data_IF_407393208710
#
_entry.id   IF_407393208710
#
_cell.length_a   1.000
_cell.length_b   1.000
_cell.length_c   1.000
_cell.angle_alpha   90.00
_cell.angle_beta   90.00
_cell.angle_gamma   90.00
#
_symmetry.space_group_name_H-M   'P 1'
#
loop_
_entity.id
_entity.type
_entity.pdbx_description
1 polymer ?
#
# COMPACT_ATOMS: atom_id res chain seq x y z
N UNK A 1 -13.64 -3.32 -13.05
CA UNK A 1 -14.22 -4.35 -12.37
C UNK A 1 -14.87 -5.30 -13.10
N UNK A 2 -15.95 -5.31 -12.83
CA UNK A 2 -17.46 -5.66 -13.57
C UNK A 2 -17.24 -6.29 -14.85
N UNK A 3 -17.09 -4.92 -15.74
CA UNK A 3 -16.73 -5.43 -16.72
C UNK A 3 -15.49 -5.70 -17.66
N UNK A 4 -15.12 -5.69 -16.67
CA UNK A 4 -13.42 -6.67 -16.99
C UNK A 4 -13.16 -8.05 -16.96
N UNK A 5 -13.99 -8.46 -15.88
CA UNK A 5 -14.80 -9.94 -15.69
C UNK A 5 -15.50 -10.45 -16.21
N UNK A 6 -16.36 -9.48 -17.19
CA UNK A 6 -17.11 -9.80 -18.54
C UNK A 6 -17.10 -10.47 -19.89
N UNK A 7 -15.71 -9.47 -19.56
CA UNK A 7 -15.02 -9.96 -20.97
C UNK A 7 -13.69 -10.72 -21.14
N UNK A 8 -12.81 -11.39 -19.63
CA UNK A 8 -12.02 -12.29 -19.14
C UNK A 8 -12.80 -13.40 -19.38
N UNK A 9 -14.38 -13.58 -18.64
CA UNK A 9 -14.83 -14.88 -18.54
C UNK A 9 -15.72 -15.22 -20.10
N UNK A 10 -15.25 -14.34 -21.28
CA UNK A 10 -16.24 -14.52 -22.55
C UNK A 10 -17.73 -14.73 -22.46
N UNK A 11 -18.19 -14.14 -21.20
CA UNK A 11 -19.71 -14.49 -21.08
C UNK A 11 -20.57 -13.92 -22.50
N UNK A 12 -20.21 -13.32 -23.12
CA UNK A 12 -20.65 -12.58 -24.19
C UNK A 12 -20.85 -13.70 -25.20
N UNK A 13 -19.99 -14.30 -25.59
CA UNK A 13 -19.26 -14.92 -26.81
C UNK A 13 -20.36 -16.52 -26.30
N UNK A 14 -20.55 -16.93 -24.81
CA UNK A 14 -21.12 -17.87 -24.29
C UNK A 14 -22.41 -17.81 -24.55
N UNK A 15 -23.07 -16.18 -24.13
CA UNK A 15 -24.50 -16.04 -24.10
C UNK A 15 -24.74 -15.90 -25.88
N UNK A 16 -24.18 -15.83 -26.63
CA UNK A 16 -24.39 -15.67 -28.23
C UNK A 16 -24.68 -16.92 -29.16
N UNK A 17 -23.87 -18.23 -28.14
CA UNK A 17 -24.05 -19.72 -28.29
C UNK A 17 -25.41 -20.21 -27.93
N UNK A 18 -25.95 -19.53 -27.00
CA UNK A 18 -27.51 -19.73 -26.67
C UNK A 18 -28.48 -19.56 -27.59
N UNK A 19 -29.26 -20.41 -27.45
CA UNK A 19 -30.54 -20.11 -28.53
C UNK A 19 -31.43 -19.12 -27.77
N UNK A 20 -32.35 -17.94 -28.51
CA UNK A 20 -33.02 -17.14 -28.20
C UNK A 20 -34.07 -17.09 -26.77
N UNK A 21 -34.70 -18.31 -27.04
CA UNK A 21 -35.35 -18.93 -25.72
C UNK A 21 -34.74 -19.09 -24.80
N UNK A 22 -33.59 -19.49 -23.96
CA UNK A 22 -32.51 -19.68 -23.68
C UNK A 22 -32.15 -18.20 -23.08
N UNK A 23 -31.76 -17.22 -23.67
CA UNK A 23 -31.65 -15.97 -23.48
C UNK A 23 -32.75 -14.96 -22.92
N UNK A 24 -34.31 -15.74 -23.50
CA UNK A 24 -35.28 -14.84 -23.18
C UNK A 24 -35.40 -14.97 -21.57
N UNK A 25 -35.26 -16.48 -21.15
CA UNK A 25 -35.58 -17.34 -19.97
C UNK A 25 -34.16 -17.07 -18.95
N UNK A 26 -32.96 -16.71 -18.91
CA UNK A 26 -32.20 -15.97 -18.62
C UNK A 26 -32.46 -14.38 -18.10
N UNK A 27 -33.12 -13.64 -18.81
CA UNK A 27 -33.23 -12.63 -18.45
C UNK A 27 -34.44 -12.69 -17.50
N UNK A 28 -35.34 -13.16 -18.01
CA UNK A 28 -36.60 -13.34 -16.80
C UNK A 28 -36.23 -13.91 -15.61
N UNK A 29 -35.38 -14.78 -15.03
CA UNK A 29 -34.86 -15.27 -14.40
C UNK A 29 -33.91 -14.00 -13.57
N UNK A 30 -32.86 -13.83 -14.26
CA UNK A 30 -32.51 -12.20 -13.59
C UNK A 30 -33.26 -11.24 -12.87
N UNK A 31 -34.40 -11.01 -13.99
CA UNK A 31 -35.21 -9.62 -13.78
C UNK A 31 -36.14 -10.21 -12.36
N UNK A 32 -36.36 -11.02 -12.40
CA UNK A 32 -37.28 -11.52 -11.22
C UNK A 32 -36.56 -11.57 -10.03
N UNK A 33 -34.88 -12.05 -10.00
CA UNK A 33 -33.92 -12.01 -8.99
C UNK A 33 -33.61 -10.74 -8.81
N UNK A 34 -33.33 -9.87 -9.79
CA UNK A 34 -33.26 -8.33 -9.35
C UNK A 34 -34.62 -7.57 -8.98
N UNK A 35 -35.77 -7.91 -9.28
CA UNK A 35 -37.00 -7.16 -8.93
C UNK A 35 -36.91 -7.83 -7.51
N UNK A 36 -37.00 -9.05 -6.81
CA UNK A 36 -36.82 -9.13 -5.22
C UNK A 36 -35.81 -8.38 -4.52
N UNK A 37 -36.35 -7.44 -4.02
CA UNK A 37 -35.79 -6.51 -3.26
C UNK A 37 -34.62 -6.94 -2.03
N UNK A 38 -34.66 -8.40 -2.00
CA UNK A 38 -33.63 -9.36 -1.14
C UNK A 38 -32.08 -8.78 -1.88
N UNK A 39 -32.10 -9.10 -3.11
CA UNK A 39 -30.87 -8.18 -4.00
C UNK A 39 -30.29 -6.73 -3.04
N UNK A 40 -31.04 -6.06 -2.79
CA UNK A 40 -30.51 -4.87 -2.95
C UNK A 40 -30.06 -4.41 -1.29
N UNK A 41 -30.60 -5.18 -0.55
CA UNK A 41 -30.08 -4.81 1.12
C UNK A 41 -28.53 -5.84 1.19
N UNK A 42 -28.05 -7.08 0.00
CA UNK A 42 -26.89 -7.63 0.11
C UNK A 42 -25.95 -7.11 -0.93
N UNK A 43 -26.71 -5.97 -1.86
CA UNK A 43 -25.71 -5.19 -2.82
C UNK A 43 -25.05 -3.94 -2.07
N UNK A 44 -25.85 -3.47 -0.79
CA UNK A 44 -25.56 -2.55 -0.50
C UNK A 44 -24.78 -2.30 1.23
N UNK A 45 -24.96 -3.33 1.81
CA UNK A 45 -23.81 -4.02 2.72
C UNK A 45 -23.01 -4.11 2.10
N UNK A 46 -22.34 -4.98 0.90
CA UNK A 46 -21.50 -5.56 0.51
C UNK A 46 -20.66 -4.34 -0.41
N UNK A 47 -21.16 -3.29 -0.60
CA UNK A 47 -20.59 -2.06 -0.88
C UNK A 47 -20.53 -1.02 -0.37
N UNK A 48 -20.73 -0.79 1.32
CA UNK A 48 -20.27 -0.56 2.35
C UNK A 48 -18.99 -1.26 3.06
N UNK A 49 -19.14 -2.78 2.64
CA UNK A 49 -17.91 -3.24 3.51
C UNK A 49 -16.55 -3.15 2.40
N UNK A 50 -16.27 -3.08 0.83
CA UNK A 50 -15.88 -2.48 -0.21
C UNK A 50 -15.47 -0.83 0.33
N UNK A 51 -16.22 -0.50 0.66
CA UNK A 51 -16.09 1.04 0.85
C UNK A 51 -15.20 1.36 2.21
N UNK A 52 -15.17 0.46 3.24
CA UNK A 52 -14.59 0.84 4.50
C UNK A 52 -13.31 -0.66 4.44
N UNK A 53 -13.30 -1.55 3.67
CA UNK A 53 -11.95 -1.94 4.05
C UNK A 53 -10.86 -1.35 2.52
N UNK A 54 -11.12 -0.63 1.42
CA UNK A 54 -10.43 0.50 0.77
C UNK A 54 -9.98 1.46 2.59
N UNK A 55 -10.83 2.13 3.17
CA UNK A 55 -10.45 2.99 3.51
C UNK A 55 -9.12 3.02 4.58
N UNK A 56 -9.89 1.42 5.20
CA UNK A 56 -8.11 0.62 6.25
C UNK A 56 -7.34 0.49 5.61
N UNK A 57 -7.44 0.18 4.19
CA UNK A 57 -6.11 -0.35 3.42
C UNK A 57 -5.11 1.18 3.12
N UNK A 58 -5.95 2.23 2.70
CA UNK A 58 -6.00 3.68 2.98
C UNK A 58 -4.68 3.77 3.42
N UNK A 59 -5.29 4.23 4.42
CA UNK A 59 -4.91 4.03 5.89
C UNK A 59 -3.76 3.74 6.52
N UNK A 60 -3.72 2.34 5.84
CA UNK A 60 -2.36 1.71 6.22
C UNK A 60 -1.47 1.70 5.52
N UNK A 61 -1.84 2.26 4.13
CA UNK A 61 -1.22 2.49 3.35
C UNK A 61 -0.27 4.32 3.84
N UNK A 62 -1.06 5.28 4.12
CA UNK A 62 -0.87 6.30 4.67
C UNK A 62 0.22 6.31 6.15
N UNK A 63 0.01 5.59 6.54
CA UNK A 63 0.97 5.49 7.61
C UNK A 63 2.31 4.60 7.54
N UNK A 64 2.15 3.52 6.83
CA UNK A 64 3.19 3.04 5.89
C UNK A 64 4.35 4.25 5.44
N UNK A 65 3.70 4.91 5.02
CA UNK A 65 4.60 6.03 3.61
C UNK A 65 4.96 7.11 4.35
N UNK A 66 4.20 7.36 5.47
CA UNK A 66 4.77 8.31 6.90
C UNK A 66 5.94 7.67 7.69
N UNK A 67 5.57 6.48 7.48
CA UNK A 67 7.09 5.67 8.64
C UNK A 67 8.56 5.76 7.92
N UNK A 68 8.45 5.51 6.22
CA UNK A 68 9.25 5.20 5.30
C UNK A 68 9.79 6.80 5.43
N UNK A 69 8.61 8.02 5.01
CA UNK A 69 9.04 9.70 5.00
C UNK A 69 10.24 9.64 5.99
N UNK A 70 9.85 9.33 7.21
CA UNK A 70 9.87 10.01 8.75
C UNK A 70 11.47 9.19 8.93
N UNK A 71 11.37 7.99 8.42
CA UNK A 71 12.72 6.96 8.26
C UNK A 71 13.74 7.83 7.05
N UNK A 72 13.42 8.44 5.94
CA UNK A 72 14.24 9.28 5.05
C UNK A 72 14.24 10.41 5.80
N UNK A 73 13.81 10.86 6.16
CA UNK A 73 14.03 12.46 6.70
C UNK A 73 15.33 12.56 7.58
N UNK A 74 14.83 11.04 8.66
CA UNK A 74 16.13 10.73 9.68
C UNK A 74 17.55 11.11 8.81
N UNK A 75 17.17 10.04 8.02
CA UNK A 75 18.92 9.83 7.42
C UNK A 75 19.26 11.08 6.92
N UNK A 76 17.98 12.26 6.05
CA UNK A 76 18.53 13.46 5.52
C UNK A 76 18.97 14.35 6.53
N UNK A 77 18.15 14.28 7.78
CA UNK A 77 19.28 15.31 8.75
C UNK A 77 20.46 14.86 9.93
N UNK A 78 21.12 13.72 8.72
CA UNK A 78 22.73 13.40 9.44
C UNK A 78 23.40 14.02 8.72
N UNK A 79 24.47 14.41 9.85
CA UNK A 79 25.96 15.04 9.36
C UNK A 79 26.54 14.29 9.19
N UNK A 80 26.82 14.43 7.69
CA UNK A 80 28.05 13.09 7.48
C UNK A 80 29.35 13.48 7.85
N UNK A 81 29.85 12.56 8.01
CA UNK A 81 31.14 12.62 8.31
C UNK A 81 31.93 12.17 7.01
N UNK A 82 32.77 12.84 6.80
CA UNK A 82 33.56 12.83 5.38
C UNK A 82 34.86 12.16 5.43
N UNK A 83 35.60 12.33 6.64
CA UNK A 83 37.16 12.37 6.62
C UNK A 83 37.38 11.21 7.89
N UNK A 84 38.22 10.36 7.61
CA UNK A 84 39.00 9.37 8.35
C UNK A 84 39.41 9.86 9.41
N UNK A 85 39.82 11.41 9.10
CA UNK A 85 40.31 11.74 10.77
C UNK A 85 39.18 12.24 11.56
N UNK A 86 38.15 12.76 11.20
CA UNK A 86 37.21 12.98 12.20
C UNK A 86 36.34 12.14 12.75
N UNK A 87 36.44 10.74 12.08
CA UNK A 87 35.84 9.65 12.57
C UNK A 87 36.83 9.19 14.03
N UNK A 88 38.22 9.31 13.52
CA UNK A 88 39.46 8.95 14.40
C UNK A 88 39.16 9.56 15.97
N UNK A 89 38.95 11.18 15.39
CA UNK A 89 38.90 12.23 16.74
C UNK A 89 37.52 11.80 17.85
N UNK A 90 36.48 11.18 17.04
CA UNK A 90 35.28 11.27 17.65
C UNK A 90 35.38 10.05 18.49
N UNK A 91 36.36 8.51 17.52
CA UNK A 91 36.37 7.17 18.38
C UNK A 91 37.15 7.62 19.60
N UNK A 92 38.14 8.75 19.98
CA UNK A 92 38.49 8.67 20.66
C UNK A 92 38.13 9.53 21.94
N UNK A 93 37.16 10.37 22.08
CA UNK A 93 36.39 11.20 22.77
C UNK A 93 35.74 10.35 23.49
N UNK A 94 35.81 10.74 25.27
CA UNK A 94 35.21 10.31 26.16
C UNK A 94 34.14 10.32 26.42
N UNK A 95 32.90 9.15 26.82
CA UNK A 95 31.55 8.84 27.16
C UNK A 95 31.37 9.97 27.87
N UNK A 96 30.44 10.79 26.81
CA UNK A 96 29.49 12.10 27.53
C UNK A 96 30.22 13.56 27.20
N UNK A 97 31.08 13.52 25.71
CA UNK A 97 31.94 14.61 25.77
C UNK A 97 31.02 15.40 24.86
N UNK A 98 30.89 16.45 25.30
CA UNK A 98 30.04 17.94 24.77
C UNK A 98 29.82 17.73 23.36
N UNK A 99 30.59 17.50 22.65
CA UNK A 99 30.92 17.67 21.03
C UNK A 99 30.15 16.53 20.63
N UNK A 100 30.10 15.20 21.44
CA UNK A 100 29.55 14.08 21.38
C UNK A 100 30.34 12.90 21.30
N UNK A 101 30.27 11.81 20.89
CA UNK A 101 31.30 10.54 21.25
C UNK A 101 30.92 9.51 20.14
N UNK A 102 31.67 8.74 19.20
CA UNK A 102 31.43 7.65 18.55
C UNK A 102 30.51 6.48 18.78
N UNK A 103 29.08 6.65 18.95
CA UNK A 103 28.38 5.72 19.34
C UNK A 103 27.99 5.06 17.96
N UNK A 104 27.32 3.53 18.40
CA UNK A 104 27.02 2.48 17.44
C UNK A 104 25.83 3.30 16.73
N UNK A 105 24.62 3.87 17.31
CA UNK A 105 23.89 4.52 16.51
C UNK A 105 24.31 5.62 15.86
N UNK A 106 25.26 6.57 16.14
CA UNK A 106 25.66 7.34 14.73
C UNK A 106 26.73 6.92 13.76
N UNK A 107 27.09 5.81 14.11
CA UNK A 107 27.70 4.80 13.13
C UNK A 107 26.56 4.32 12.22
N UNK A 108 25.46 3.95 12.73
CA UNK A 108 24.19 3.35 11.74
C UNK A 108 23.67 4.48 10.91
N UNK A 109 23.33 5.63 11.40
CA UNK A 109 23.32 6.83 10.86
C UNK A 109 23.66 7.18 9.23
N UNK A 110 25.33 7.17 9.96
CA UNK A 110 26.16 7.80 8.59
C UNK A 110 26.20 6.49 7.67
N UNK A 111 26.23 4.94 7.70
CA UNK A 111 26.25 4.23 6.87
C UNK A 111 24.66 4.36 5.99
N UNK A 112 23.47 4.32 6.64
CA UNK A 112 22.59 4.36 6.18
C UNK A 112 22.38 6.01 5.13
N UNK A 113 23.47 7.47 5.58
CA UNK A 113 23.70 7.79 4.91
C UNK A 113 24.26 8.15 3.50
N UNK A 114 25.55 7.11 3.89
CA UNK A 114 26.41 6.58 2.54
C UNK A 114 25.55 5.80 1.79
N UNK A 115 24.80 5.02 2.35
CA UNK A 115 24.30 3.79 2.03
C UNK A 115 23.03 4.76 0.79
N UNK A 116 22.72 6.00 1.08
CA UNK A 116 21.71 6.93 0.12
C UNK A 116 22.37 7.95 -1.04
N UNK A 117 23.65 8.14 -0.14
CA UNK A 117 24.05 9.88 -0.67
C UNK A 117 25.28 9.59 -1.33
N UNK A 118 26.23 8.31 -0.45
CA UNK A 118 27.26 8.19 -0.87
C UNK A 118 27.75 7.44 -2.59
#
# INVERSE_FOLDING_TARGET
>A
NARQMFKFNKTSEYLRKLSPALRKFLRRVVRKQDGSGANRESKLLLARYKKEGAEAQMEKTRKRVAKKQAASDAIDRVVAILTVTEVEHLANLPRGAPEGYYTVALIDAQLDWHAKYG
#
